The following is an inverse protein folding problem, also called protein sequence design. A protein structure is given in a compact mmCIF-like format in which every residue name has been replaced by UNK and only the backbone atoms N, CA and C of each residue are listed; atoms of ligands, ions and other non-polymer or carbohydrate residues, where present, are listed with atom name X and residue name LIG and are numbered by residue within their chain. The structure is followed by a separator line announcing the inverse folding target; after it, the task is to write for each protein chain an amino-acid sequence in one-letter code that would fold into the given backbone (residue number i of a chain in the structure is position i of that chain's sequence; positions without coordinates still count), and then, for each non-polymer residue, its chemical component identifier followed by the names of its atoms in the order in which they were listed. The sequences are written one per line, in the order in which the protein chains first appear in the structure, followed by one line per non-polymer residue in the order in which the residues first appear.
data_IF_519211887468
#
_entry.id   IF_519211887468
#
_cell.length_a   1.000
_cell.length_b   1.000
_cell.length_c   1.000
_cell.angle_alpha   90.00
_cell.angle_beta   90.00
_cell.angle_gamma   90.00
#
_symmetry.space_group_name_H-M   'P 1'
#
loop_
_entity.id
_entity.type
_entity.pdbx_description
1 polymer ?
#
# COMPACT_ATOMS: atom_id res chain seq x y z
N UNK A 1 -12.26 -1.52 -1.65
CA UNK A 1 -11.91 -0.63 -0.69
C UNK A 1 -10.32 -1.06 -1.67
N UNK A 2 -9.82 -1.95 -1.90
CA UNK A 2 -8.32 -2.61 -2.80
C UNK A 2 -7.98 -1.30 -3.37
N UNK A 3 -9.00 -0.63 -4.37
CA UNK A 3 -8.60 -0.12 -5.35
C UNK A 3 -8.51 1.36 -4.84
N UNK A 4 -8.88 1.71 -3.77
CA UNK A 4 -8.71 2.98 -3.34
C UNK A 4 -7.34 3.13 -2.52
N UNK A 5 -6.93 2.08 -1.82
CA UNK A 5 -5.58 1.82 -1.20
C UNK A 5 -4.91 1.78 -2.73
N UNK A 6 -4.79 1.03 -2.93
CA UNK A 6 -3.89 1.20 -4.81
C UNK A 6 -3.65 2.43 -5.27
N UNK A 7 -4.77 2.91 -5.31
CA UNK A 7 -4.73 4.42 -6.14
C UNK A 7 -3.63 5.36 -4.60
N UNK A 8 -4.10 5.13 -3.14
CA UNK A 8 -3.07 5.77 -2.40
C UNK A 8 -2.29 5.50 -2.74
N UNK A 9 -1.15 4.69 -2.73
CA UNK A 9 0.06 3.87 -2.73
C UNK A 9 0.84 4.48 -4.24
N UNK A 10 -0.29 4.38 -5.15
CA UNK A 10 0.38 4.96 -6.40
C UNK A 10 0.08 6.43 -6.41
N UNK A 11 -0.32 7.51 -5.36
CA UNK A 11 -0.20 8.81 -5.33
C UNK A 11 1.36 9.03 -4.13
N UNK A 12 1.70 8.26 -3.18
CA UNK A 12 3.02 8.15 -2.71
C UNK A 12 4.07 7.88 -3.32
N UNK A 13 3.98 6.82 -4.48
CA UNK A 13 4.78 6.64 -5.46
C UNK A 13 5.62 7.71 -5.70
N UNK A 14 4.63 8.62 -6.47
CA UNK A 14 5.41 9.87 -7.23
C UNK A 14 6.29 10.98 -6.37
N UNK A 15 6.47 10.43 -5.17
CA UNK A 15 7.71 11.29 -4.55
C UNK A 15 7.11 12.40 -3.90
N UNK A 16 5.67 12.75 -3.99
CA UNK A 16 4.38 13.70 -3.38
C UNK A 16 3.91 13.18 -2.16
N UNK A 17 4.53 14.14 -1.18
CA UNK A 17 4.27 14.39 0.17
C UNK A 17 2.77 14.48 0.54
N UNK A 18 1.76 13.23 0.32
CA UNK A 18 0.58 13.99 0.57
C UNK A 18 0.03 13.48 1.92
N UNK A 19 -0.90 15.00 2.29
CA UNK A 19 -1.77 14.84 3.60
C UNK A 19 -2.87 14.34 3.83
N UNK A 20 -3.33 14.46 5.04
CA UNK A 20 -4.91 13.05 4.78
C UNK A 20 -5.72 14.27 4.09
N UNK A 21 -6.24 15.70 4.23
CA UNK A 21 -6.39 16.56 2.85
C UNK A 21 -6.63 15.96 1.72
N UNK A 22 -5.18 15.95 1.43
CA UNK A 22 -5.15 16.24 -0.39
C UNK A 22 -5.58 14.63 -0.91
N UNK A 23 -5.49 13.78 0.00
CA UNK A 23 -6.00 12.52 -0.40
C UNK A 23 -7.11 12.50 0.30
N UNK A 24 -8.08 13.29 0.58
CA UNK A 24 -9.70 12.92 1.39
C UNK A 24 -10.26 13.65 -0.06
N UNK A 25 -9.74 14.83 -0.63
CA UNK A 25 -10.06 15.21 -1.98
C UNK A 25 -10.06 14.00 -3.00
N UNK A 26 -9.05 13.14 -3.30
CA UNK A 26 -8.26 12.90 -4.93
C UNK A 26 -9.34 11.69 -4.55
N UNK A 27 -9.59 11.00 -3.16
CA UNK A 27 -10.06 9.73 -3.43
C UNK A 27 -11.91 9.88 -2.52
N UNK A 28 -12.20 11.24 -3.08
CA UNK A 28 -13.95 11.59 -2.43
C UNK A 28 -14.13 10.65 -1.04
N UNK A 29 -13.17 10.57 -0.30
CA UNK A 29 -13.95 10.13 1.19
C UNK A 29 -13.35 11.04 1.82
N UNK A 30 -13.77 11.23 3.31
CA UNK A 30 -13.07 11.25 5.23
C UNK A 30 -11.65 11.11 4.90
N UNK A 31 -11.05 12.49 5.95
CA UNK A 31 -10.42 12.65 6.11
C UNK A 31 -9.69 11.68 7.07
N UNK A 32 -11.19 10.63 8.08
CA UNK A 32 -10.95 9.78 9.03
C UNK A 32 -11.13 8.28 8.25
N UNK A 33 -11.49 8.75 7.29
CA UNK A 33 -11.13 7.47 6.34
C UNK A 33 -9.95 7.33 5.68
N UNK A 34 -9.27 8.36 5.38
CA UNK A 34 -7.83 8.29 4.78
C UNK A 34 -6.98 7.63 5.89
N UNK A 35 -7.12 8.07 7.26
CA UNK A 35 -6.42 8.14 8.76
C UNK A 35 -6.47 6.34 8.73
N UNK A 36 -7.44 5.79 7.81
CA UNK A 36 -7.74 4.17 8.00
C UNK A 36 -7.09 3.43 7.28
N UNK A 37 -7.18 3.77 6.05
CA UNK A 37 -6.24 3.52 4.97
C UNK A 37 -5.51 3.28 5.48
N UNK A 38 -4.67 4.73 6.07
CA UNK A 38 -2.79 4.41 5.86
C UNK A 38 -3.12 3.36 7.22
N UNK A 39 -3.40 3.27 8.08
CA UNK A 39 -3.07 2.59 9.11
C UNK A 39 -3.30 0.84 8.53
N UNK A 40 -4.64 0.57 8.01
CA UNK A 40 -4.37 -0.67 7.09
C UNK A 40 -3.18 -0.76 6.30
N UNK A 41 -2.90 0.25 5.49
CA UNK A 41 -1.57 -0.21 4.69
C UNK A 41 -0.45 -0.82 6.14
N UNK A 42 -0.22 0.02 6.80
CA UNK A 42 0.54 -0.34 7.73
C UNK A 42 0.46 -1.40 8.06
N UNK A 43 -0.70 -1.79 8.75
CA UNK A 43 -1.11 -2.70 10.03
C UNK A 43 -1.27 -4.91 8.95
N UNK A 44 -1.66 -4.43 7.99
CA UNK A 44 -2.37 -5.57 7.00
C UNK A 44 -1.76 -5.39 5.70
N UNK A 45 -0.81 -4.50 5.00
CA UNK A 45 -0.14 -4.63 3.98
C UNK A 45 1.69 -4.45 4.45
N UNK A 46 1.89 -4.35 5.44
CA UNK A 46 3.34 -3.95 5.98
C UNK A 46 3.92 -2.81 5.10
N UNK A 47 2.81 -1.79 4.70
CA UNK A 47 3.51 -0.90 3.86
C UNK A 47 4.72 0.04 4.38
N UNK A 48 5.98 0.69 4.24
CA UNK A 48 6.97 1.70 4.76
C UNK A 48 6.36 3.01 4.81
N UNK A 49 5.03 3.52 5.34
CA UNK A 49 4.41 4.78 5.01
C UNK A 49 4.77 5.19 6.51
N UNK A 50 5.29 6.59 6.25
CA UNK A 50 6.35 7.89 6.99
C UNK A 50 5.18 9.12 6.85
N UNK A 51 4.81 9.97 8.12
CA UNK A 51 4.94 10.74 8.04
C UNK A 51 6.07 11.94 8.03
N UNK A 52 6.46 12.82 6.88
CA UNK A 52 7.39 14.30 7.12
C UNK A 52 6.53 14.98 7.64
N UNK A 53 6.75 15.98 8.61
CA UNK A 53 6.38 17.30 9.56
C UNK A 53 7.00 18.63 8.98
N UNK A 54 7.92 18.42 7.81
CA UNK A 54 8.43 19.55 7.70
C UNK A 54 7.87 19.65 6.33
N UNK A 55 7.46 18.62 5.44
CA UNK A 55 6.78 18.81 4.25
C UNK A 55 5.13 18.34 4.27
N UNK A 56 4.88 18.23 5.66
CA UNK A 56 3.41 18.01 6.27
C UNK A 56 2.83 17.10 5.02
N UNK A 57 3.53 15.53 5.15
CA UNK A 57 2.62 14.89 4.07
C UNK A 57 3.21 13.85 4.77
N UNK A 58 2.73 12.28 3.77
CA UNK A 58 3.02 10.88 3.52
C UNK A 58 3.65 10.37 2.85
N UNK A 59 4.68 9.55 2.90
CA UNK A 59 5.54 9.40 2.04
C UNK A 59 5.94 7.87 2.32
N UNK A 60 6.38 6.91 1.23
CA UNK A 60 6.74 5.34 1.34
C UNK A 60 8.87 5.59 2.06
N UNK A 61 9.31 5.30 3.21
CA UNK A 61 10.77 5.28 3.53
C UNK A 61 11.39 4.50 2.40
N UNK A 62 10.58 3.35 1.92
CA UNK A 62 11.57 2.41 1.03
C UNK A 62 10.05 2.21 -0.19
N UNK A 63 10.62 1.32 -1.45
CA UNK A 63 9.73 1.26 -2.34
C UNK A 63 9.09 0.26 -2.09
N UNK A 64 7.70 0.44 -2.21
CA UNK A 64 6.46 -0.14 -2.09
C UNK A 64 5.13 -0.44 -2.89
N UNK A 65 4.71 -1.24 -3.42
CA UNK A 65 3.98 -1.92 -4.67
C UNK A 65 2.85 -2.76 -3.69
N UNK A 66 1.51 -2.39 -3.35
CA UNK A 66 0.16 -2.79 -2.88
C UNK A 66 0.38 -4.23 -3.97
N UNK A 67 0.33 -5.47 -3.57
CA UNK A 67 0.05 -6.73 -4.08
C UNK A 67 -1.42 -7.30 -3.87
N UNK A 68 -1.96 -7.65 -5.38
CA UNK A 68 -3.10 -8.22 -5.22
C UNK A 68 -3.36 -9.32 -4.60
N UNK A 69 -2.45 -10.24 -4.09
CA UNK A 69 -2.54 -11.25 -3.46
C UNK A 69 -1.81 -11.43 -2.34
N UNK A 70 -2.86 -11.81 -1.57
CA UNK A 70 -3.03 -12.49 -0.07
C UNK A 70 -1.98 -13.57 -0.39
N UNK A 71 -1.16 -14.28 -0.10
CA UNK A 71 -0.36 -15.92 -0.33
C UNK A 71 -0.45 -16.34 0.81
N UNK A 72 -0.92 -16.89 1.55
CA UNK A 72 -0.56 -18.21 2.55
C UNK A 72 0.72 -18.57 2.29
N UNK A 73 1.43 -19.46 3.42
CA UNK A 73 2.57 -20.11 3.38
C UNK A 73 2.30 -21.09 2.54
N UNK A 74 0.73 -21.99 2.58
CA UNK A 74 0.40 -23.16 1.76
C UNK A 74 0.54 -22.87 0.07
N UNK A 75 -0.20 -21.19 -0.25
CA UNK A 75 0.01 -20.95 -0.94
C UNK A 75 1.38 -20.71 -2.26
N UNK A 76 2.69 -20.52 -0.96
CA UNK A 76 3.61 -20.49 -1.60
C UNK A 76 4.16 -21.62 -1.80
N UNK A 77 4.00 -22.88 -1.09
CA UNK A 77 4.72 -23.84 -1.28
C UNK A 77 3.81 -24.28 -2.18
N UNK A 78 2.72 -24.62 -2.51
CA UNK A 78 2.64 -24.91 -4.08
C UNK A 78 2.87 -24.16 -5.09
N UNK A 79 3.05 -22.74 -5.38
CA UNK A 79 3.70 -22.10 -6.48
C UNK A 79 5.23 -22.29 -6.56
N UNK A 80 6.32 -22.65 -5.25
CA UNK A 80 6.95 -23.54 -5.22
C UNK A 80 7.63 -24.56 -6.23
N UNK A 81 7.00 -25.43 -6.12
CA UNK A 81 6.05 -27.08 -6.90
C UNK A 81 6.32 -26.88 -7.56
N UNK A 82 4.82 -25.80 -8.48
CA UNK A 82 4.77 -25.43 -9.55
C UNK A 82 5.78 -25.07 -10.23
N UNK A 83 6.73 -24.20 -9.78
CA UNK A 83 8.23 -23.49 -10.84
C UNK A 83 8.56 -24.20 -11.03
N UNK A 84 8.86 -25.38 -10.01
CA UNK A 84 10.17 -26.29 -10.36
C UNK A 84 9.71 -27.13 -11.32
N UNK A 85 8.44 -28.08 -11.31
CA UNK A 85 8.10 -28.69 -12.44
C UNK A 85 8.21 -27.77 -13.62
N UNK A 86 7.90 -26.62 -14.09
CA UNK A 86 7.85 -25.94 -15.00
C UNK A 86 9.34 -25.46 -15.80
N UNK A 87 10.18 -26.05 -14.96
CA UNK A 87 11.94 -25.48 -15.55
C UNK A 87 12.35 -27.03 -15.47
N UNK A 88 11.54 -28.12 -15.66
CA UNK A 88 11.70 -29.27 -16.04
C UNK A 88 11.87 -29.70 -17.51
#
# INVERSE_FOLDING_TARGET
MFERLNHICNLLNKGNYHNADSLSDKCNVSIKTIYRDIQSLKDNYNAPVEYDNFRKGFYFSKPFKLSKFDLSTEDLYQLAVILVLIKS
#
